data_IF_789550611103
#
_entry.id   IF_789550611103
#
_cell.length_a   1.000
_cell.length_b   1.000
_cell.length_c   1.000
_cell.angle_alpha   90.00
_cell.angle_beta   90.00
_cell.angle_gamma   90.00
#
_symmetry.space_group_name_H-M   'P 1'
#
loop_
_entity.id
_entity.type
_entity.pdbx_description
1 polymer ?
#
# COMPACT_ATOMS: atom_id res chain seq x y z
N UNK A 1 -0.89 -25.39 18.42
CA UNK A 1 -1.68 -23.94 17.97
C UNK A 1 -0.95 -22.89 18.13
N UNK A 2 -0.01 -22.35 18.87
CA UNK A 2 1.09 -21.39 19.07
C UNK A 2 1.98 -21.49 18.19
N UNK A 3 2.15 -22.71 17.25
CA UNK A 3 3.15 -22.57 16.18
C UNK A 3 3.00 -21.51 14.54
N UNK A 4 1.96 -21.02 14.60
CA UNK A 4 1.11 -20.39 14.12
C UNK A 4 1.84 -18.46 14.41
N UNK A 5 2.31 -18.46 15.37
CA UNK A 5 2.93 -17.37 15.49
C UNK A 5 4.41 -16.77 14.59
N UNK A 6 5.37 -18.05 14.67
CA UNK A 6 6.06 -17.79 14.07
C UNK A 6 5.94 -17.60 12.07
N UNK A 7 4.79 -18.41 12.13
CA UNK A 7 4.17 -17.85 10.66
C UNK A 7 3.83 -17.02 10.59
N UNK A 8 3.26 -16.40 11.32
CA UNK A 8 2.76 -15.31 11.54
C UNK A 8 3.71 -13.99 11.03
N UNK A 9 4.58 -14.33 11.44
CA UNK A 9 5.45 -13.21 12.21
C UNK A 9 6.08 -12.99 10.36
N UNK A 10 6.39 -13.87 9.66
CA UNK A 10 6.57 -13.79 8.09
C UNK A 10 5.80 -12.90 6.94
N UNK A 11 4.56 -13.40 7.46
CA UNK A 11 3.89 -13.23 6.84
C UNK A 11 2.49 -11.57 7.30
N UNK A 12 3.45 -11.19 8.47
CA UNK A 12 2.63 -9.76 9.18
C UNK A 12 3.00 -8.88 8.37
N UNK A 13 2.12 -7.97 8.33
CA UNK A 13 2.41 -6.63 7.70
C UNK A 13 3.51 -5.84 8.85
N UNK A 14 3.28 -5.98 9.92
CA UNK A 14 4.41 -5.52 11.04
C UNK A 14 5.68 -5.12 10.22
N UNK A 15 6.39 -4.20 10.33
CA UNK A 15 7.54 -3.74 10.34
C UNK A 15 7.89 -3.13 8.83
N UNK A 16 8.84 -2.15 8.20
CA UNK A 16 9.30 -1.74 7.14
C UNK A 16 8.89 -2.16 5.89
N UNK A 17 8.27 -1.49 4.67
CA UNK A 17 8.23 -1.70 3.70
C UNK A 17 8.47 -1.16 2.98
N UNK A 18 9.49 -1.82 1.71
CA UNK A 18 9.74 -0.45 0.55
C UNK A 18 9.18 -0.60 -0.79
N UNK A 19 8.72 0.45 -1.49
CA UNK A 19 8.05 0.53 -2.66
C UNK A 19 8.85 0.15 -3.83
N UNK A 20 8.21 -0.80 -4.42
CA UNK A 20 8.42 -1.60 -5.60
C UNK A 20 7.73 -0.79 -6.96
N UNK A 21 6.21 -0.83 -6.91
CA UNK A 21 5.59 -0.67 -8.25
C UNK A 21 4.34 -0.42 -7.78
N UNK A 22 3.81 1.07 -9.02
CA UNK A 22 2.61 1.26 -8.41
C UNK A 22 1.98 0.97 -9.98
N UNK A 23 0.68 0.29 -9.53
CA UNK A 23 -0.19 -0.23 -11.34
C UNK A 23 -1.40 0.94 -11.27
N UNK A 24 -1.49 1.18 -11.90
CA UNK A 24 -3.04 2.19 -11.93
C UNK A 24 -3.77 1.62 -13.17
N UNK A 25 -4.98 0.90 -13.25
CA UNK A 25 -5.71 0.46 -14.30
C UNK A 25 -7.02 1.56 -13.97
N UNK A 26 -7.50 2.50 -15.18
CA UNK A 26 -8.20 3.27 -15.39
C UNK A 26 -9.32 3.16 -16.13
N UNK A 27 -10.29 2.75 -15.74
CA UNK A 27 -11.84 2.61 -16.70
C UNK A 27 -12.36 3.53 -17.38
N UNK A 28 -11.78 3.76 -18.38
CA UNK A 28 -12.91 5.00 -19.34
C UNK A 28 -13.08 4.46 -19.96
N UNK A 29 -13.19 5.04 -21.84
CA UNK A 29 -14.16 4.44 -23.01
C UNK A 29 -13.59 3.42 -22.78
N UNK A 30 -11.78 3.12 -22.81
CA UNK A 30 -11.02 2.40 -23.03
C UNK A 30 -10.04 1.95 -22.00
N UNK A 31 -9.56 0.87 -21.06
CA UNK A 31 -8.87 0.80 -20.15
C UNK A 31 -7.62 1.09 -20.70
N UNK A 32 -6.50 2.13 -19.87
CA UNK A 32 -5.48 2.25 -19.69
C UNK A 32 -4.78 1.73 -18.21
N UNK A 33 -3.63 1.28 -18.67
CA UNK A 33 -2.51 0.96 -17.50
C UNK A 33 -1.74 1.55 -17.61
N UNK A 34 -1.19 2.39 -16.11
CA UNK A 34 0.46 3.19 -16.30
C UNK A 34 0.82 2.21 -14.80
N UNK A 35 2.27 2.33 -15.10
CA UNK A 35 3.03 1.21 -14.22
C UNK A 35 3.80 2.34 -13.59
N UNK A 36 4.13 2.66 -12.62
CA UNK A 36 5.46 3.79 -11.89
C UNK A 36 6.22 2.63 -11.17
N UNK A 37 7.92 2.62 -11.38
CA UNK A 37 8.46 1.03 -10.61
C UNK A 37 9.32 2.70 -9.75
N UNK A 38 9.91 2.24 -8.74
CA UNK A 38 10.70 2.50 -7.70
C UNK A 38 12.39 3.01 -8.75
N UNK A 39 12.65 4.08 -8.31
CA UNK A 39 13.75 4.69 -9.24
C UNK A 39 15.22 5.42 -8.03
N UNK A 40 16.48 5.98 -8.22
CA UNK A 40 16.48 6.38 -7.40
C UNK A 40 16.26 7.43 -6.95
N UNK A 41 15.20 8.51 -7.51
CA UNK A 41 14.56 10.10 -7.28
C UNK A 41 13.12 10.12 -6.41
N UNK A 42 13.18 8.89 -6.57
CA UNK A 42 11.39 8.36 -6.08
C UNK A 42 11.40 7.15 -5.40
N UNK A 43 11.64 7.29 -3.93
CA UNK A 43 12.14 6.25 -3.19
C UNK A 43 10.86 5.93 -2.06
N UNK A 44 10.20 5.71 -1.71
CA UNK A 44 9.22 5.84 -0.63
C UNK A 44 9.12 4.07 0.29
N UNK A 45 9.06 4.44 1.76
CA UNK A 45 8.71 3.48 2.84
C UNK A 45 7.42 3.76 3.11
N UNK A 46 7.29 2.69 3.88
CA UNK A 46 5.69 2.64 4.87
C UNK A 46 6.61 1.36 5.67
N UNK A 47 5.91 1.82 6.92
CA UNK A 47 6.33 1.37 8.24
C UNK A 47 5.09 0.93 9.26
N UNK A 48 4.87 -0.54 9.20
CA UNK A 48 3.30 -0.49 10.09
C UNK A 48 3.93 -0.83 11.56
N UNK A 49 3.05 -0.22 12.48
CA UNK A 49 3.83 -0.79 13.65
C UNK A 49 2.59 -0.72 14.33
N UNK A 50 3.08 -2.23 15.57
CA UNK A 50 2.02 -2.66 16.22
C UNK A 50 0.99 -2.28 16.87
N UNK A 51 1.23 -0.80 17.46
CA UNK A 51 0.82 -0.17 17.87
C UNK A 51 -0.70 0.19 17.73
N UNK A 52 -1.09 0.61 16.00
CA UNK A 52 -1.82 0.65 15.04
C UNK A 52 -0.99 1.88 14.26
N UNK A 53 0.00 2.44 14.53
CA UNK A 53 0.57 3.83 13.72
C UNK A 53 1.01 3.03 12.58
N UNK A 54 1.01 4.04 11.31
CA UNK A 54 2.00 3.74 10.58
C UNK A 54 2.77 5.08 10.02
N UNK A 55 4.39 4.77 9.72
CA UNK A 55 4.83 5.88 9.22
C UNK A 55 5.54 6.25 7.63
N UNK A 56 5.20 6.89 7.16
CA UNK A 56 5.72 6.73 5.31
C UNK A 56 6.72 8.03 5.78
N UNK A 57 8.11 7.95 4.43
CA UNK A 57 8.90 8.17 4.05
C UNK A 57 8.74 8.26 2.32
N UNK A 58 8.97 9.86 1.95
CA UNK A 58 8.75 9.37 0.60
C UNK A 58 10.06 10.54 0.10
N UNK A 59 10.57 10.18 -1.00
CA UNK A 59 11.27 11.02 -1.40
C UNK A 59 11.27 11.08 -3.02
N UNK A 60 10.45 12.28 -3.14
CA UNK A 60 10.09 12.34 -4.72
C UNK A 60 11.22 13.53 -5.29
N UNK A 61 11.87 13.32 -6.22
CA UNK A 61 12.59 14.14 -6.92
C UNK A 61 13.87 14.87 -5.94
N UNK A 62 14.15 14.45 -4.50
CA UNK A 62 15.11 14.84 -4.39
C UNK A 62 13.91 15.96 -3.12
N UNK A 63 13.02 16.19 -3.10
CA UNK A 63 12.26 16.59 -1.81
C UNK A 63 11.36 15.12 -0.87
N UNK A 64 12.05 15.41 0.27
CA UNK A 64 11.84 14.66 1.78
C UNK A 64 10.55 14.95 2.07
N UNK A 65 9.79 14.00 2.46
CA UNK A 65 7.91 13.67 3.12
C UNK A 65 8.04 13.02 4.12
N UNK A 66 7.67 13.44 4.95
CA UNK A 66 7.27 12.14 6.02
C UNK A 66 6.33 12.51 6.77
N UNK A 67 5.12 11.44 7.36
CA UNK A 67 4.25 11.71 8.34
C UNK A 67 3.92 10.29 8.87
N UNK A 68 2.91 10.93 9.63
CA UNK A 68 2.11 9.61 10.43
C UNK A 68 0.83 9.21 10.20
N UNK A 69 0.25 8.30 10.69
CA UNK A 69 -1.42 8.23 10.56
C UNK A 69 -1.59 6.73 11.20
N UNK A 70 -3.22 6.03 11.11
CA UNK A 70 -3.25 4.74 11.38
C UNK A 70 -3.58 3.69 10.86
N UNK A 71 -3.61 2.59 10.95
CA UNK A 71 -3.73 1.47 10.43
C UNK A 71 -4.64 0.29 11.44
N UNK A 72 -5.69 -0.38 10.36
CA UNK A 72 -6.08 -1.22 10.47
C UNK A 72 -6.63 -2.44 9.51
N UNK A 73 -6.24 -4.02 10.29
CA UNK A 73 -6.22 -4.48 8.58
C UNK A 73 -6.84 -6.11 9.87
N UNK A 74 -8.06 -6.69 8.37
CA UNK A 74 -8.90 -7.67 8.65
C UNK A 74 -7.84 -9.13 8.36
N UNK A 75 -8.60 -9.93 7.65
CA UNK A 75 -7.88 -11.31 7.42
C UNK A 75 -7.54 -10.79 5.81
N UNK A 76 -7.90 -9.94 5.16
CA UNK A 76 -7.49 -9.68 3.61
C UNK A 76 -7.21 -8.55 3.49
N UNK A 77 -7.74 -7.50 4.41
CA UNK A 77 -7.79 -5.84 3.98
C UNK A 77 -6.92 -4.89 4.88
N UNK A 78 -6.68 -3.73 4.47
CA UNK A 78 -6.09 -2.68 5.06
C UNK A 78 -6.63 -1.53 5.02
N UNK A 79 -6.94 -0.97 6.21
CA UNK A 79 -6.97 0.24 6.05
C UNK A 79 -6.11 1.61 6.74
N UNK A 80 -5.64 2.01 5.87
CA UNK A 80 -4.75 3.46 6.11
C UNK A 80 -5.09 4.94 6.07
N UNK A 81 -5.22 5.04 7.46
CA UNK A 81 -5.75 7.06 7.60
C UNK A 81 -4.53 7.78 7.74
N UNK A 82 -4.66 8.66 6.86
CA UNK A 82 -3.06 9.40 6.85
C UNK A 82 -3.86 10.42 6.71
N UNK A 83 -3.26 11.73 7.68
CA UNK A 83 -4.37 13.07 7.64
C UNK A 83 -5.73 12.88 7.47
N UNK A 84 -6.03 13.16 6.89
CA UNK A 84 -7.97 13.54 6.28
C UNK A 84 -8.12 12.10 5.35
N UNK A 85 -7.26 11.12 4.79
CA UNK A 85 -7.16 10.94 3.74
C UNK A 85 -7.13 9.26 4.38
N UNK A 86 -8.31 8.44 3.66
CA UNK A 86 -8.66 6.77 4.14
C UNK A 86 -8.54 6.07 2.82
N UNK A 87 -7.45 5.17 3.24
CA UNK A 87 -7.36 3.93 1.92
C UNK A 87 -7.72 2.70 2.32
N UNK A 88 -8.75 1.98 1.59
CA UNK A 88 -9.01 0.66 1.44
C UNK A 88 -8.47 0.04 0.79
N UNK A 89 -7.93 -0.74 1.16
CA UNK A 89 -8.04 -2.02 0.23
C UNK A 89 -7.93 -3.39 0.40
N UNK A 90 -7.90 -4.64 -0.43
CA UNK A 90 -7.56 -6.05 -0.15
C UNK A 90 -5.99 -5.62 0.14
N UNK A 91 -5.62 -7.13 0.85
CA UNK A 91 -4.20 -7.39 1.29
C UNK A 91 -4.02 -8.77 1.13
N UNK A 92 -2.52 -8.73 0.48
CA UNK A 92 -1.84 -10.21 0.35
C UNK A 92 -0.17 -9.66 0.86
N UNK A 93 0.34 -11.22 1.44
CA UNK A 93 1.30 -10.80 1.96
C UNK A 93 2.19 -12.26 1.59
N UNK A 94 3.30 -12.15 0.60
CA UNK A 94 3.55 -13.21 0.50
C UNK A 94 5.39 -13.26 0.38
N UNK A 95 6.21 -14.37 0.87
CA UNK A 95 7.48 -14.34 0.53
C UNK A 95 8.34 -13.03 0.57
N UNK A 96 8.19 -12.15 1.46
CA UNK A 96 8.43 -10.97 1.75
C UNK A 96 8.07 -10.18 0.57
N UNK A 97 6.75 -10.19 0.57
CA UNK A 97 6.00 -9.12 -0.55
C UNK A 97 4.57 -8.35 -0.30
N UNK A 98 4.49 -7.14 -0.14
CA UNK A 98 3.27 -6.85 0.33
C UNK A 98 2.45 -6.02 -0.77
N UNK A 99 1.07 -6.61 -1.29
CA UNK A 99 0.81 -6.19 -2.44
C UNK A 99 -0.79 -5.53 -1.87
N UNK A 100 -1.18 -4.08 -2.34
CA UNK A 100 -2.28 -3.74 -1.70
C UNK A 100 -2.89 -2.73 -2.70
N UNK A 101 -4.21 -3.87 -2.96
CA UNK A 101 -4.90 -3.06 -3.82
C UNK A 101 -6.34 -2.43 -3.67
N UNK A 102 -6.44 -1.44 -4.38
CA UNK A 102 -7.62 -0.44 -3.83
C UNK A 102 -8.34 -0.57 -5.25
N UNK A 103 -9.54 -0.24 -5.02
CA UNK A 103 -10.52 0.41 -6.00
C UNK A 103 -11.40 1.56 -5.98
N UNK A 104 -11.56 2.19 -7.01
CA UNK A 104 -12.38 3.32 -6.82
C UNK A 104 -13.65 3.25 -8.00
N UNK A 105 -14.86 3.06 -7.63
CA UNK A 105 -15.87 2.51 -8.42
C UNK A 105 -16.50 3.77 -9.53
N UNK A 106 -16.87 3.60 -10.92
CA UNK A 106 -17.38 3.90 -12.00
C UNK A 106 -18.34 5.13 -11.12
N UNK A 107 -18.60 6.07 -11.13
CA UNK A 107 -20.01 7.37 -11.27
C UNK A 107 -20.28 8.00 -12.25
N UNK A 108 -20.92 8.82 -12.10
CA UNK A 108 -22.03 9.26 -12.81
C UNK A 108 -20.40 10.39 -13.49
N UNK A 109 -19.52 10.88 -12.49
CA UNK A 109 -18.87 12.04 -13.04
C UNK A 109 -17.47 11.91 -12.88
N UNK A 110 -17.10 10.04 -12.79
CA UNK A 110 -15.88 9.50 -12.89
C UNK A 110 -15.67 8.01 -13.74
N UNK A 111 -14.54 8.12 -14.09
CA UNK A 111 -14.68 6.35 -14.87
C UNK A 111 -14.31 5.49 -13.59
N UNK A 112 -14.11 4.73 -13.35
CA UNK A 112 -13.40 3.71 -11.68
C UNK A 112 -11.63 3.75 -12.45
N UNK A 113 -10.86 3.33 -11.45
CA UNK A 113 -10.22 3.35 -11.12
C UNK A 113 -9.89 1.73 -10.19
N UNK A 114 -8.68 1.05 -10.01
CA UNK A 114 -7.97 0.39 -9.53
C UNK A 114 -6.49 1.03 -9.22
N UNK A 115 -5.90 0.70 -8.18
CA UNK A 115 -4.47 0.95 -7.92
C UNK A 115 -4.03 -0.53 -6.97
N UNK A 116 -2.81 -1.12 -7.87
CA UNK A 116 -1.84 -2.08 -6.95
C UNK A 116 -0.49 -1.54 -6.51
N UNK A 117 -0.49 -1.78 -5.61
CA UNK A 117 0.96 -1.03 -4.33
C UNK A 117 1.48 -2.37 -4.29
N UNK A 118 2.75 -2.55 -4.74
CA UNK A 118 3.74 -3.65 -4.38
C UNK A 118 4.99 -3.14 -3.79
N UNK A 119 4.78 -3.70 -2.59
CA UNK A 119 5.83 -2.90 -1.58
C UNK A 119 7.04 -4.45 -1.38
N UNK A 120 8.21 -4.81 -0.61
CA UNK A 120 8.91 -5.79 -0.32
C UNK A 120 9.34 -5.50 0.97
N UNK A 121 9.95 -6.14 1.32
CA UNK A 121 11.25 -5.70 2.81
C UNK A 121 11.99 -6.96 2.68
#
# INVERSE_FOLDING_TARGET
>A
MTVQYAQDKESSILGEWIFQSMTTITKAQREEITIVYKDEKNVETLTFDESGEIAYNVTNDGIKKTGRGVWYSGDSYVTIIVESDTTYGTLQIEDGSLTIITSEEESDEFYGYSTILKYSR
#
